data_IF_066816971169
#
_entry.id   IF_066816971169
#
_cell.length_a   1.000
_cell.length_b   1.000
_cell.length_c   1.000
_cell.angle_alpha   90.00
_cell.angle_beta   90.00
_cell.angle_gamma   90.00
#
_symmetry.space_group_name_H-M   'P 1'
#
loop_
_entity.id
_entity.type
_entity.pdbx_description
1 polymer ?
#
# COMPACT_ATOMS: atom_id res chain seq x y z
N UNK A 1 14.92 6.49 -1.51
CA UNK A 1 14.16 7.77 -1.62
C UNK A 1 12.73 7.81 -1.25
N UNK A 2 11.94 6.69 -1.76
CA UNK A 2 10.53 6.24 -1.37
C UNK A 2 10.26 5.60 0.31
N UNK A 3 11.26 4.97 0.85
CA UNK A 3 11.50 4.74 2.24
C UNK A 3 11.48 5.94 3.14
N UNK A 4 12.22 6.92 2.83
CA UNK A 4 11.74 7.89 3.59
C UNK A 4 10.68 9.16 3.72
N UNK A 5 10.13 8.93 2.45
CA UNK A 5 8.96 9.42 2.67
C UNK A 5 7.72 8.46 3.59
N UNK A 6 8.10 7.03 3.72
CA UNK A 6 7.23 5.90 4.46
C UNK A 6 7.46 6.32 6.07
N UNK A 7 8.53 6.43 6.18
CA UNK A 7 9.61 7.04 7.59
C UNK A 7 8.38 8.18 7.92
N UNK A 8 8.22 9.52 7.11
CA UNK A 8 7.57 10.67 7.36
C UNK A 8 6.45 10.13 7.76
N UNK A 9 5.66 9.68 6.81
CA UNK A 9 4.58 9.14 7.22
C UNK A 9 3.93 8.41 8.15
N UNK A 10 4.25 7.56 8.60
CA UNK A 10 4.25 6.72 9.03
C UNK A 10 4.78 7.64 11.30
N UNK A 11 5.95 8.21 11.00
CA UNK A 11 5.69 9.57 12.03
C UNK A 11 4.62 9.95 12.14
N UNK A 12 4.24 11.17 11.54
CA UNK A 12 3.03 12.01 11.27
C UNK A 12 1.54 11.40 11.31
N UNK A 13 1.15 10.02 11.51
CA UNK A 13 0.35 9.01 11.79
C UNK A 13 0.51 8.77 13.21
N UNK A 14 1.34 8.50 13.46
CA UNK A 14 1.67 8.31 15.09
C UNK A 14 1.70 9.55 15.69
N UNK A 15 2.12 10.65 15.80
CA UNK A 15 2.21 11.81 16.43
C UNK A 15 0.54 12.18 16.17
N UNK A 16 0.05 12.01 14.93
CA UNK A 16 -1.65 12.49 14.98
C UNK A 16 -2.18 12.00 16.23
N UNK A 17 -2.01 10.27 16.52
CA UNK A 17 -2.91 9.59 17.05
C UNK A 17 -2.23 10.04 18.41
N UNK A 18 -1.44 10.40 18.74
CA UNK A 18 -0.69 10.75 20.33
C UNK A 18 -1.19 12.46 20.64
N UNK A 19 -1.93 13.02 19.68
CA UNK A 19 -2.83 14.48 20.01
C UNK A 19 -3.38 14.07 21.29
N UNK A 20 -3.28 15.16 22.44
CA UNK A 20 -3.91 15.41 23.43
C UNK A 20 -5.77 15.53 22.71
N UNK A 21 -6.26 14.84 23.05
CA UNK A 21 -8.09 14.85 22.90
C UNK A 21 -8.58 14.69 24.40
N UNK A 22 -9.51 15.84 24.41
CA UNK A 22 -10.35 15.62 25.81
C UNK A 22 -11.29 14.98 25.80
N UNK A 23 -11.30 13.82 24.88
CA UNK A 23 -12.46 12.48 25.04
C UNK A 23 -11.61 11.46 24.58
N UNK A 24 -11.62 10.56 25.03
CA UNK A 24 -11.05 9.06 25.25
C UNK A 24 -11.92 8.51 24.40
N UNK A 25 -12.31 8.83 23.47
CA UNK A 25 -13.26 8.32 22.86
C UNK A 25 -12.46 7.83 21.44
N UNK A 26 -12.75 6.42 20.88
CA UNK A 26 -12.47 5.92 19.65
C UNK A 26 -12.65 6.54 18.30
N UNK A 27 -11.77 6.83 17.58
CA UNK A 27 -11.83 7.74 16.22
C UNK A 27 -12.32 6.97 15.11
N UNK A 28 -12.81 8.02 14.58
CA UNK A 28 -14.05 7.64 13.69
C UNK A 28 -13.38 7.08 12.58
N UNK A 29 -13.77 5.61 11.68
CA UNK A 29 -12.70 5.20 11.16
C UNK A 29 -12.60 6.16 9.51
N UNK A 30 -13.48 6.75 9.38
CA UNK A 30 -13.88 7.83 8.15
C UNK A 30 -13.34 8.79 8.43
N UNK A 31 -13.24 9.21 9.31
CA UNK A 31 -11.92 10.70 9.97
C UNK A 31 -10.63 9.88 9.82
N UNK A 32 -10.34 8.87 10.31
CA UNK A 32 -8.51 8.24 9.47
C UNK A 32 -8.31 8.18 8.52
N UNK A 33 -9.43 7.81 7.56
CA UNK A 33 -9.06 7.24 6.32
C UNK A 33 -8.46 8.78 5.48
N UNK A 34 -9.61 9.59 6.28
CA UNK A 34 -9.38 11.43 5.09
C UNK A 34 -8.28 11.45 5.95
N UNK A 35 -7.91 11.46 6.99
CA UNK A 35 -6.32 12.26 7.15
C UNK A 35 -5.82 11.84 6.56
N UNK A 36 -5.38 9.98 6.17
CA UNK A 36 -4.47 9.39 5.51
C UNK A 36 -4.15 10.04 3.72
N UNK A 37 -5.52 10.09 3.50
CA UNK A 37 -6.11 10.76 2.05
C UNK A 37 -5.54 11.90 2.29
N UNK A 38 -5.32 12.79 2.95
CA UNK A 38 -4.47 14.33 3.74
C UNK A 38 -3.69 14.01 3.33
N UNK A 39 -2.97 13.24 4.16
CA UNK A 39 -1.04 12.98 4.59
C UNK A 39 -0.31 12.92 3.12
N UNK A 40 -1.48 11.66 2.29
CA UNK A 40 -1.09 11.29 1.16
C UNK A 40 -0.85 12.33 0.34
N UNK A 41 -1.79 12.70 -0.25
CA UNK A 41 -1.81 14.13 -0.69
C UNK A 41 -0.97 15.34 -0.45
N UNK A 42 -0.90 15.47 0.72
CA UNK A 42 0.28 16.58 1.31
C UNK A 42 1.83 16.03 1.40
N UNK A 43 2.04 15.07 1.13
CA UNK A 43 3.47 14.32 0.69
C UNK A 43 3.24 14.10 -0.75
N UNK A 44 2.72 14.05 -1.58
CA UNK A 44 2.69 14.07 -3.26
C UNK A 44 2.66 15.28 -3.51
N UNK A 45 2.37 16.17 -3.15
CA UNK A 45 2.45 17.78 -3.39
C UNK A 45 3.57 18.37 -2.95
N UNK A 46 3.99 18.31 -1.77
CA UNK A 46 5.01 18.64 -1.40
C UNK A 46 5.89 18.25 -1.88
N UNK A 47 6.25 16.79 -2.31
CA UNK A 47 7.44 16.34 -2.68
C UNK A 47 7.61 16.81 -4.23
N UNK A 48 6.18 17.19 -4.97
CA UNK A 48 6.58 16.99 -6.49
C UNK A 48 7.04 18.38 -6.62
N UNK A 49 6.89 19.80 -5.56
CA UNK A 49 7.02 20.88 -5.80
C UNK A 49 8.23 20.73 -5.33
N UNK A 50 8.83 20.35 -4.38
CA UNK A 50 10.16 19.87 -4.53
C UNK A 50 11.29 19.52 -5.15
N UNK A 51 10.77 18.74 -5.92
CA UNK A 51 11.20 18.10 -7.28
C UNK A 51 11.22 18.85 -8.22
N UNK A 52 10.18 19.49 -8.81
CA UNK A 52 9.85 20.49 -9.74
C UNK A 52 10.99 21.74 -9.14
N UNK A 53 11.12 22.49 -8.22
CA UNK A 53 11.95 23.64 -8.11
C UNK A 53 13.14 23.37 -8.09
N UNK A 54 13.90 22.36 -8.38
CA UNK A 54 15.06 21.44 -8.16
C UNK A 54 15.66 21.59 -6.73
N UNK A 55 15.11 21.32 -5.79
CA UNK A 55 15.83 21.44 -4.15
C UNK A 55 16.61 19.92 -3.98
N UNK A 56 15.83 19.24 -4.92
CA UNK A 56 16.44 17.58 -4.97
C UNK A 56 17.39 17.08 -5.76
N UNK A 57 17.78 18.42 -6.85
CA UNK A 57 18.86 18.33 -7.38
C UNK A 57 18.43 18.42 -9.04
N UNK A 58 19.10 18.82 -10.13
CA UNK A 58 19.06 19.41 -10.98
C UNK A 58 18.72 18.27 -12.30
N UNK A 59 19.14 17.03 -12.01
CA UNK A 59 18.59 15.95 -12.61
C UNK A 59 17.74 15.11 -12.25
N UNK A 60 17.33 15.11 -11.10
CA UNK A 60 15.55 14.93 -10.40
C UNK A 60 14.75 16.24 -11.39
N UNK A 61 14.88 17.34 -11.41
CA UNK A 61 14.12 18.32 -11.46
C UNK A 61 13.56 18.11 -13.22
N UNK A 62 14.83 17.68 -13.94
CA UNK A 62 14.78 17.45 -15.36
C UNK A 62 14.17 16.47 -15.75
N UNK A 63 14.13 15.15 -14.87
CA UNK A 63 13.30 14.44 -15.48
C UNK A 63 11.81 14.17 -14.33
N UNK A 64 11.64 14.89 -13.85
CA UNK A 64 10.38 15.06 -13.42
C UNK A 64 9.72 15.99 -14.06
N UNK A 65 10.07 16.87 -14.31
CA UNK A 65 9.49 17.93 -15.62
C UNK A 65 9.29 16.97 -16.89
N UNK A 66 10.24 16.60 -17.16
CA UNK A 66 10.06 15.66 -18.30
C UNK A 66 9.08 14.61 -18.56
N UNK A 67 8.77 13.73 -17.62
CA UNK A 67 7.75 13.40 -17.20
C UNK A 67 6.16 13.63 -16.84
N UNK A 68 6.38 14.90 -16.60
CA UNK A 68 4.84 15.63 -16.28
C UNK A 68 4.68 16.12 -17.62
N UNK A 69 5.77 16.64 -18.25
CA UNK A 69 5.35 17.12 -19.84
C UNK A 69 4.60 16.00 -20.66
N UNK A 70 5.33 14.24 -21.17
CA UNK A 70 5.17 13.65 -21.58
C UNK A 70 3.58 12.86 -21.14
N UNK A 71 3.29 12.78 -19.92
CA UNK A 71 2.38 12.15 -19.30
C UNK A 71 1.42 12.73 -18.51
N UNK A 72 1.16 13.74 -18.74
CA UNK A 72 0.38 15.06 -17.57
C UNK A 72 0.48 14.80 -15.57
N UNK A 73 1.08 13.70 -15.47
CA UNK A 73 1.32 13.61 -14.08
C UNK A 73 2.60 12.73 -13.86
N UNK A 74 3.50 13.45 -12.70
CA UNK A 74 4.08 12.54 -12.33
C UNK A 74 3.65 10.77 -11.84
N UNK A 75 3.29 10.57 -11.14
CA UNK A 75 2.28 9.69 -10.92
C UNK A 75 2.15 8.42 -12.39
N UNK A 76 1.20 9.20 -13.35
CA UNK A 76 1.36 8.10 -14.51
C UNK A 76 2.56 8.09 -15.38
N UNK A 77 3.64 9.33 -15.10
CA UNK A 77 4.55 9.19 -16.22
C UNK A 77 5.73 8.68 -15.51
N UNK A 78 5.78 8.37 -14.24
CA UNK A 78 6.41 7.58 -13.33
C UNK A 78 6.51 5.98 -12.86
N UNK A 79 4.99 5.77 -13.42
CA UNK A 79 4.62 4.50 -13.08
C UNK A 79 3.69 3.88 -14.52
N UNK A 80 4.35 3.76 -16.07
CA UNK A 80 3.92 3.20 -17.14
C UNK A 80 3.48 2.04 -17.08
N UNK A 81 4.10 0.84 -16.47
CA UNK A 81 4.18 -0.26 -16.06
C UNK A 81 2.11 -0.86 -16.14
N UNK A 82 1.33 0.21 -15.25
CA UNK A 82 0.11 0.21 -14.67
C UNK A 82 -0.76 0.28 -15.84
N UNK A 83 0.23 1.23 -17.12
CA UNK A 83 -0.76 1.69 -18.72
C UNK A 83 -0.58 0.11 -19.37
N UNK A 84 0.52 -0.31 -19.73
CA UNK A 84 1.28 -1.70 -20.55
C UNK A 84 -0.05 -2.88 -19.26
N UNK A 85 -0.35 -2.40 -18.10
CA UNK A 85 -0.80 -3.74 -17.54
C UNK A 85 -2.51 -3.77 -17.92
N UNK A 86 -3.17 -2.98 -17.65
CA UNK A 86 -4.36 -2.27 -18.28
C UNK A 86 -4.63 -2.79 -19.98
N UNK A 87 -3.33 -2.40 -20.88
CA UNK A 87 -3.72 -2.90 -22.26
C UNK A 87 -4.03 -4.38 -22.10
N UNK A 88 -2.69 -5.28 -21.87
CA UNK A 88 -3.03 -6.43 -21.37
C UNK A 88 -4.46 -7.23 -20.25
N UNK A 89 -4.93 -6.46 -19.61
CA UNK A 89 -6.10 -6.74 -18.79
C UNK A 89 -6.90 -6.63 -20.26
N UNK A 90 -7.12 -5.62 -21.42
CA UNK A 90 -8.35 -6.00 -22.00
C UNK A 90 -8.10 -6.48 -22.91
N UNK A 91 -7.06 -7.35 -23.18
CA UNK A 91 -7.08 -8.18 -24.52
C UNK A 91 -7.04 -9.86 -23.67
N UNK A 92 -6.38 -9.74 -22.50
CA UNK A 92 -6.37 -11.17 -22.12
C UNK A 92 -7.19 -11.08 -20.46
N UNK A 93 -8.67 -11.10 -20.34
CA UNK A 93 -8.62 -10.58 -18.76
C UNK A 93 -8.87 -11.73 -17.45
N UNK A 94 -8.41 -12.57 -18.21
CA UNK A 94 -8.41 -14.10 -17.74
C UNK A 94 -6.88 -14.42 -16.93
N UNK A 95 -5.94 -13.11 -17.32
CA UNK A 95 -4.51 -13.50 -17.19
C UNK A 95 -4.15 -14.10 -18.13
N UNK A 96 -2.86 -14.96 -18.11
CA UNK A 96 -1.78 -15.66 -18.79
C UNK A 96 -1.62 -17.19 -18.15
N UNK A 97 -1.43 -17.83 -17.18
CA UNK A 97 -1.33 -18.06 -16.53
C UNK A 97 0.23 -18.58 -16.21
N UNK A 98 0.05 -19.65 -15.21
CA UNK A 98 1.60 -20.04 -14.21
C UNK A 98 2.49 -19.94 -15.76
N UNK A 99 4.13 -19.81 -15.92
CA UNK A 99 4.74 -20.55 -16.95
C UNK A 99 4.82 -19.62 -17.93
N UNK A 100 3.92 -19.11 -18.24
CA UNK A 100 3.39 -18.36 -19.69
C UNK A 100 4.70 -17.57 -20.03
N UNK A 101 5.39 -17.52 -21.14
CA UNK A 101 6.19 -16.61 -21.85
C UNK A 101 5.52 -16.05 -22.41
N UNK A 102 5.67 -14.25 -22.20
CA UNK A 102 4.80 -13.44 -23.25
C UNK A 102 5.13 -13.79 -24.67
N UNK A 103 3.97 -13.45 -25.29
CA UNK A 103 4.29 -13.27 -27.25
C UNK A 103 4.67 -12.21 -27.54
N UNK A 104 5.40 -12.06 -28.81
CA UNK A 104 5.53 -10.93 -29.70
C UNK A 104 4.07 -9.43 -29.07
N UNK A 105 2.86 -10.31 -29.40
CA UNK A 105 1.75 -9.70 -29.53
C UNK A 105 1.36 -9.19 -28.12
N UNK A 106 1.97 -9.70 -27.10
CA UNK A 106 1.91 -9.44 -25.59
C UNK A 106 2.51 -8.25 -25.35
N UNK A 107 4.14 -8.20 -25.56
CA UNK A 107 4.55 -7.12 -25.71
C UNK A 107 4.34 -5.66 -26.37
N UNK A 108 3.26 -6.01 -27.46
CA UNK A 108 2.88 -5.02 -28.60
C UNK A 108 2.15 -4.39 -27.81
N UNK A 109 1.06 -5.02 -27.53
CA UNK A 109 -0.08 -4.35 -26.75
C UNK A 109 0.20 -3.33 -25.07
N UNK A 110 1.10 -4.12 -24.38
CA UNK A 110 1.43 -3.45 -23.73
C UNK A 110 2.56 -2.39 -23.59
N UNK A 111 3.59 -2.12 -24.69
CA UNK A 111 3.82 -0.98 -25.40
C UNK A 111 2.87 -0.37 -25.36
N UNK A 112 1.68 -0.38 -26.75
CA UNK A 112 0.82 0.19 -27.19
C UNK A 112 0.41 1.38 -25.84
N UNK A 113 -0.23 0.48 -24.75
CA UNK A 113 -0.71 1.03 -23.85
C UNK A 113 0.49 2.51 -22.99
N UNK A 114 1.80 1.49 -22.72
CA UNK A 114 2.66 2.86 -22.36
C UNK A 114 3.29 3.73 -23.22
N UNK A 115 3.13 3.53 -24.15
CA UNK A 115 2.98 5.15 -25.45
C UNK A 115 1.74 5.89 -25.44
N UNK A 116 0.51 5.91 -25.23
CA UNK A 116 -0.44 6.09 -25.18
C UNK A 116 -0.77 7.22 -24.08
N UNK A 117 0.49 6.96 -22.88
CA UNK A 117 0.35 7.64 -21.92
C UNK A 117 1.87 8.70 -21.91
N UNK A 118 2.21 8.81 -23.14
CA UNK A 118 3.63 9.30 -23.54
C UNK A 118 5.00 8.65 -22.98
N UNK A 119 5.00 7.56 -23.04
CA UNK A 119 6.11 6.41 -22.33
C UNK A 119 6.88 6.36 -23.65
N UNK A 120 8.61 6.30 -23.64
CA UNK A 120 9.46 6.04 -24.35
C UNK A 120 9.31 4.51 -24.42
N UNK A 121 9.20 3.49 -25.02
CA UNK A 121 9.06 1.88 -24.87
C UNK A 121 10.02 1.36 -25.86
N UNK A 122 11.41 2.45 -26.08
CA UNK A 122 12.46 1.91 -26.66
C UNK A 122 13.42 1.57 -25.66
N UNK A 123 13.76 1.80 -25.17
CA UNK A 123 14.73 1.46 -24.29
C UNK A 123 15.51 0.28 -23.37
N UNK A 124 14.47 -0.68 -24.19
CA UNK A 124 14.99 -2.29 -23.65
C UNK A 124 14.39 -2.27 -21.85
N UNK A 125 13.75 -1.64 -21.44
CA UNK A 125 13.23 -2.21 -20.23
C UNK A 125 11.96 -3.27 -20.49
N UNK A 126 11.45 -2.45 -20.89
CA UNK A 126 10.00 -3.46 -21.82
C UNK A 126 10.74 -4.49 -22.06
N UNK A 127 11.16 -4.83 -23.31
CA UNK A 127 11.50 -6.27 -23.59
C UNK A 127 12.20 -6.96 -23.14
N UNK A 128 13.43 -6.46 -21.91
CA UNK A 128 14.29 -6.94 -21.73
C UNK A 128 14.24 -7.51 -20.26
N UNK A 129 13.51 -6.27 -19.52
CA UNK A 129 13.45 -6.42 -18.35
C UNK A 129 11.66 -6.95 -17.71
N UNK A 130 10.92 -6.24 -18.37
CA UNK A 130 9.05 -6.60 -18.00
C UNK A 130 9.00 -7.87 -18.70
N UNK A 131 9.25 -8.21 -19.49
CA UNK A 131 9.03 -9.37 -21.01
C UNK A 131 10.32 -10.61 -21.45
N UNK A 132 10.99 -10.08 -20.63
CA UNK A 132 12.54 -11.12 -21.16
C UNK A 132 12.16 -12.34 -20.51
N UNK A 133 11.39 -13.23 -20.81
CA UNK A 133 11.28 -14.23 -20.26
C UNK A 133 9.99 -14.73 -19.49
N UNK A 134 9.46 -14.13 -18.95
CA UNK A 134 8.36 -13.85 -18.04
C UNK A 134 7.21 -12.50 -17.97
N UNK A 135 6.31 -12.28 -17.38
CA UNK A 135 6.11 -11.10 -17.20
C UNK A 135 6.16 -10.65 -15.50
N UNK A 136 6.77 -9.21 -16.02
CA UNK A 136 6.94 -8.52 -14.60
C UNK A 136 6.26 -7.24 -14.63
N UNK A 137 5.53 -7.25 -14.14
CA UNK A 137 4.37 -5.78 -14.54
C UNK A 137 4.89 -5.12 -13.29
N UNK A 138 6.15 -5.45 -12.62
CA UNK A 138 6.06 -4.19 -11.66
C UNK A 138 5.15 -3.87 -10.55
N UNK A 139 4.26 -4.63 -10.14
CA UNK A 139 3.36 -4.87 -8.91
C UNK A 139 2.62 -6.05 -9.00
N UNK A 140 2.88 -6.98 -7.47
CA UNK A 140 2.06 -7.58 -7.03
C UNK A 140 0.95 -8.06 -7.07
N UNK A 141 0.15 -6.86 -7.24
CA UNK A 141 -1.38 -7.21 -7.93
C UNK A 141 -1.73 -7.59 -9.38
N UNK A 142 -0.55 -7.02 -10.44
CA UNK A 142 -0.95 -7.47 -11.35
C UNK A 142 0.22 -8.65 -11.71
N UNK A 143 1.18 -8.95 -11.29
CA UNK A 143 2.04 -10.13 -11.06
C UNK A 143 0.71 -11.57 -10.83
N UNK A 144 0.47 -11.42 -10.20
CA UNK A 144 -0.44 -12.47 -9.48
C UNK A 144 -1.68 -12.30 -10.63
N UNK A 145 -2.64 -11.52 -11.29
CA UNK A 145 -3.59 -11.43 -12.17
C UNK A 145 -2.79 -12.11 -13.15
N UNK A 146 -0.97 -11.88 -13.72
CA UNK A 146 -0.75 -11.90 -15.05
C UNK A 146 -0.76 -14.20 -14.64
N UNK A 147 -0.34 -14.21 -13.36
CA UNK A 147 -0.10 -15.46 -13.10
C UNK A 147 -1.45 -16.25 -12.73
N UNK A 148 -2.66 -16.22 -11.70
CA UNK A 148 -3.21 -16.56 -11.27
C UNK A 148 -4.90 -16.45 -12.24
N UNK A 149 -4.74 -15.38 -12.79
CA UNK A 149 -6.07 -14.88 -13.51
C UNK A 149 -6.68 -14.07 -12.73
N UNK A 150 -7.93 -13.86 -12.52
CA UNK A 150 -8.83 -13.30 -11.83
C UNK A 150 -8.43 -13.43 -10.56
N UNK A 151 -8.42 -14.66 -9.95
CA UNK A 151 -8.53 -15.21 -8.45
C UNK A 151 -7.20 -14.76 -7.72
N UNK A 152 -5.86 -14.33 -8.67
CA UNK A 152 -4.71 -13.63 -8.20
C UNK A 152 -4.82 -12.47 -8.16
N UNK A 153 -6.12 -11.83 -8.98
CA UNK A 153 -5.99 -10.14 -8.65
C UNK A 153 -6.77 -10.16 -7.35
N UNK A 154 -8.04 -11.29 -7.32
CA UNK A 154 -8.80 -10.83 -6.15
C UNK A 154 -8.15 -11.04 -4.76
N UNK A 155 -6.83 -11.98 -4.98
CA UNK A 155 -5.93 -12.04 -3.76
C UNK A 155 -5.32 -11.16 -3.54
N UNK A 156 -4.85 -10.70 -4.38
CA UNK A 156 -4.17 -9.13 -4.15
C UNK A 156 -4.54 -7.80 -3.51
N UNK A 157 -5.93 -7.75 -4.30
CA UNK A 157 -6.98 -6.89 -3.35
C UNK A 157 -7.21 -7.24 -2.41
N UNK A 158 -7.53 -8.34 -1.96
CA UNK A 158 -7.65 -8.54 -0.23
C UNK A 158 -6.46 -8.50 0.60
N UNK A 159 -5.14 -8.48 0.35
CA UNK A 159 -4.37 -8.29 0.64
C UNK A 159 -4.04 -7.04 1.23
N UNK A 160 -4.44 -6.22 0.27
CA UNK A 160 -4.55 -4.77 -0.02
C UNK A 160 -5.25 -4.07 1.38
N UNK A 161 -6.50 -4.45 0.80
CA UNK A 161 -7.80 -4.49 1.92
C UNK A 161 -7.19 -4.62 3.32
N UNK A 162 -6.99 -5.94 3.50
CA UNK A 162 -6.14 -6.53 4.98
C UNK A 162 -5.63 -4.63 5.65
N UNK A 163 -4.39 -5.10 4.65
CA UNK A 163 -2.96 -3.93 5.26
C UNK A 163 -4.01 -2.64 5.36
N UNK A 164 -4.61 -2.21 4.98
CA UNK A 164 -5.29 -0.55 4.93
C UNK A 164 -6.59 -0.85 6.24
N UNK A 165 -7.53 -1.92 5.64
CA UNK A 165 -8.09 -2.13 7.01
C UNK A 165 -7.83 -2.11 8.42
N UNK A 166 -6.85 -2.62 8.82
CA UNK A 166 -6.00 -3.32 9.89
C UNK A 166 -5.14 -1.91 10.46
N UNK A 167 -4.66 -0.93 9.54
CA UNK A 167 -3.86 0.05 9.72
C UNK A 167 -4.41 1.03 10.49
N UNK A 168 -6.19 1.32 9.58
CA UNK A 168 -7.15 2.25 9.88
C UNK A 168 -7.33 1.91 11.36
N UNK A 169 -8.06 0.61 11.58
CA UNK A 169 -8.46 -0.06 12.73
C UNK A 169 -7.76 -0.22 14.07
N UNK A 170 -6.22 0.52 13.54
CA UNK A 170 -5.24 0.62 14.93
C UNK A 170 -5.47 2.25 15.33
N UNK A 171 -5.19 2.81 14.18
CA UNK A 171 -4.99 4.26 14.23
C UNK A 171 -6.54 4.73 15.00
N UNK A 172 -7.73 3.72 14.42
CA UNK A 172 -8.91 4.57 15.21
C UNK A 172 -9.00 3.87 16.56
N UNK A 173 -8.27 3.32 16.98
CA UNK A 173 -8.02 2.31 18.23
C UNK A 173 -7.00 3.30 19.11
N UNK A 174 -6.19 4.21 18.77
CA UNK A 174 -4.95 4.56 18.87
C UNK A 174 -3.87 3.61 19.31
N UNK A 175 -3.80 2.86 19.32
CA UNK A 175 -3.10 1.44 19.49
C UNK A 175 -2.06 1.43 18.07
N UNK A 176 -2.24 2.16 16.97
CA UNK A 176 -0.94 1.77 15.83
C UNK A 176 0.63 2.15 16.39
N UNK A 177 1.26 1.54 15.99
CA UNK A 177 2.60 1.74 16.58
C UNK A 177 3.66 2.09 15.11
N UNK A 178 4.62 2.89 15.01
CA UNK A 178 5.20 3.33 13.85
C UNK A 178 6.02 2.44 13.15
N UNK A 179 6.13 1.14 14.03
CA UNK A 179 6.63 0.19 12.87
C UNK A 179 5.63 -0.46 12.05
N UNK A 180 4.26 -0.78 13.05
CA UNK A 180 2.85 -1.23 12.06
C UNK A 180 2.62 -0.26 11.08
N UNK A 181 2.84 1.16 11.01
CA UNK A 181 2.39 1.98 10.20
C UNK A 181 3.52 1.97 9.33
N UNK A 182 4.37 1.81 9.04
CA UNK A 182 5.34 1.91 8.56
C UNK A 182 5.40 0.26 7.36
N UNK A 183 5.63 -0.60 8.05
CA UNK A 183 4.79 -1.75 7.47
C UNK A 183 3.93 -1.90 6.45
N UNK A 184 3.11 -1.28 7.79
CA UNK A 184 1.22 -1.06 6.27
C UNK A 184 1.67 -0.20 4.82
N UNK A 185 2.30 0.58 4.98
CA UNK A 185 2.45 1.92 3.90
C UNK A 185 3.62 1.38 2.92
N UNK A 186 4.61 0.68 3.83
CA UNK A 186 5.78 -0.37 2.53
C UNK A 186 4.79 -1.57 1.81
N UNK A 187 4.07 -2.59 2.58
CA UNK A 187 3.26 -3.80 1.93
C UNK A 187 2.00 -2.98 1.08
N UNK A 188 1.72 -2.04 1.17
CA UNK A 188 0.48 -0.96 0.45
C UNK A 188 1.35 -0.99 -0.56
N UNK A 189 2.51 -0.24 -0.70
CA UNK A 189 3.22 0.48 -1.70
C UNK A 189 3.72 -0.86 -3.20
N UNK A 190 4.06 -1.89 -1.96
CA UNK A 190 4.89 -2.76 -2.72
C UNK A 190 3.58 -3.87 -3.68
N UNK A 191 2.68 -4.48 -2.77
CA UNK A 191 1.37 -4.73 -3.73
C UNK A 191 1.04 -3.76 -4.91
N UNK A 192 0.93 -2.67 -5.03
CA UNK A 192 1.09 -1.91 -6.34
C UNK A 192 2.29 -1.60 -7.19
N UNK A 193 3.41 -1.34 -6.70
CA UNK A 193 4.48 -0.80 -7.30
C UNK A 193 5.53 -2.11 -7.29
N UNK A 194 5.39 -2.99 -6.58
CA UNK A 194 7.29 -3.75 -6.06
C UNK A 194 6.55 -5.09 -7.41
N UNK A 195 7.70 -5.51 -7.65
CA UNK A 195 7.70 -7.30 -8.23
C UNK A 195 7.76 -7.99 -7.25
N UNK A 196 6.77 -8.91 -7.68
CA UNK A 196 6.06 -10.19 -6.89
C UNK A 196 7.21 -11.34 -6.39
N UNK A 197 8.30 -11.17 -7.34
CA UNK A 197 9.70 -12.16 -7.32
C UNK A 197 10.49 -11.79 -5.89
N UNK A 198 10.48 -10.10 -5.93
CA UNK A 198 10.93 -9.74 -4.76
C UNK A 198 10.41 -9.48 -3.19
N UNK A 199 9.19 -8.60 -3.81
CA UNK A 199 8.78 -7.66 -2.57
C UNK A 199 7.54 -8.70 -1.79
N UNK A 200 7.25 -10.27 -2.24
CA UNK A 200 6.54 -10.75 -1.57
C UNK A 200 6.69 -11.28 -0.27
N UNK A 201 7.85 -11.56 0.27
CA UNK A 201 8.25 -11.84 1.78
C UNK A 201 7.83 -10.38 2.84
N UNK A 202 8.37 -9.14 1.74
CA UNK A 202 8.01 -7.92 2.98
C UNK A 202 6.76 -7.85 2.20
N UNK A 203 5.94 -7.96 1.72
CA UNK A 203 4.09 -7.93 2.28
C UNK A 203 3.68 -8.74 2.97
N UNK A 204 4.28 -10.13 2.69
CA UNK A 204 3.95 -11.34 3.56
C UNK A 204 4.45 -10.77 5.85
N UNK A 205 5.34 -10.33 5.50
CA UNK A 205 5.70 -9.87 6.86
C UNK A 205 4.98 -8.27 7.35
N UNK A 206 4.84 -7.93 6.62
CA UNK A 206 4.00 -6.54 6.56
C UNK A 206 2.41 -7.20 7.22
N UNK A 207 2.36 -7.55 6.33
CA UNK A 207 0.64 -8.16 6.69
C UNK A 207 0.94 -8.90 8.11
N UNK A 208 1.90 -9.96 8.48
CA UNK A 208 1.99 -10.49 9.89
C UNK A 208 2.01 -9.82 11.11
N UNK A 209 2.56 -8.57 10.37
CA UNK A 209 2.94 -7.43 11.53
C UNK A 209 1.77 -6.95 12.04
N UNK A 210 1.11 -6.53 11.39
CA UNK A 210 -0.59 -5.76 10.85
C UNK A 210 -1.45 -6.44 11.65
N UNK A 211 -1.39 -7.68 10.84
CA UNK A 211 -2.63 -8.29 11.59
C UNK A 211 -2.46 -8.61 13.00
N UNK A 212 -1.26 -9.21 12.88
CA UNK A 212 -1.02 -9.61 14.59
C UNK A 212 -1.58 -8.53 15.70
N UNK A 213 -1.00 -7.57 15.33
CA UNK A 213 -1.04 -6.29 16.16
C UNK A 213 -2.35 -6.02 16.49
N UNK A 214 -3.37 -6.06 15.30
CA UNK A 214 -4.84 -5.88 15.68
C UNK A 214 -5.34 -6.84 16.46
N UNK A 215 -5.04 -8.08 16.49
CA UNK A 215 -5.43 -9.05 17.20
C UNK A 215 -5.19 -9.03 18.43
N UNK A 216 -4.07 -8.45 18.90
CA UNK A 216 -3.47 -8.32 20.45
C UNK A 216 -4.29 -7.21 20.87
N UNK A 217 -4.75 -5.41 20.25
CA UNK A 217 -5.15 -4.80 20.43
C UNK A 217 -6.28 -4.95 20.86
N UNK A 218 -7.13 -5.92 20.50
CA UNK A 218 -8.88 -6.25 20.74
C UNK A 218 -9.06 -7.29 22.01
N UNK A 219 -7.88 -8.11 22.19
CA UNK A 219 -7.61 -9.21 23.36
C UNK A 219 -7.85 -7.78 24.52
N UNK A 220 -7.18 -7.00 24.83
CA UNK A 220 -6.81 -6.26 25.74
C UNK A 220 -7.88 -5.28 26.36
N UNK A 221 -8.69 -5.29 25.24
CA UNK A 221 -10.21 -4.63 25.76
C UNK A 221 -11.57 -5.62 26.13
N UNK A 222 -10.97 -6.63 26.15
CA UNK A 222 -11.82 -8.08 27.24
C UNK A 222 -11.10 -8.48 27.87
N UNK A 223 -11.16 -7.86 29.72
CA UNK A 223 -11.01 -8.29 30.67
C UNK A 223 -12.17 -8.49 30.92
N UNK A 224 -12.20 -10.15 31.57
CA UNK A 224 -13.59 -10.42 32.46
C UNK A 224 -13.67 -9.38 33.79
N UNK A 225 -14.70 -8.71 33.68
CA UNK A 225 -14.94 -8.01 34.94
C UNK A 225 -15.73 -9.61 35.63
N UNK A 226 -14.84 -10.48 36.29
CA UNK A 226 -15.50 -10.97 36.76
C UNK A 226 -15.95 -10.52 38.73
N UNK A 227 -17.10 -9.98 38.59
CA UNK A 227 -17.34 -9.98 40.02
C UNK A 227 -17.90 -10.66 40.56
N UNK A 228 -16.44 -10.91 40.97
CA UNK A 228 -16.58 -12.12 42.27
C UNK A 228 -17.39 -11.28 43.40
N UNK A 229 -18.87 -11.99 43.25
CA UNK A 229 -19.56 -11.53 44.65
C UNK A 229 -19.35 -12.35 45.71
N UNK A 230 -18.35 -11.81 46.49
CA UNK A 230 -18.16 -11.95 48.19
C UNK A 230 -19.24 -12.15 48.93
N UNK A 231 -19.89 -12.94 48.96
CA UNK A 231 -21.04 -13.72 49.96
C UNK A 231 -21.03 -13.14 51.22
N UNK A 232 -21.67 -12.21 51.46
CA UNK A 232 -22.39 -11.27 52.96
C UNK A 232 -22.05 -12.49 53.99
N UNK A 233 -21.63 -12.24 55.15
CA UNK A 233 -21.34 -12.92 55.94
C UNK A 233 -22.18 -12.37 56.92
N UNK A 234 -23.26 -12.93 57.27
CA UNK A 234 -24.20 -12.34 58.13
C UNK A 234 -24.14 -13.07 59.19
N UNK A 235 -23.22 -11.34 60.26
CA UNK A 235 -22.72 -11.65 62.01
C UNK A 235 -24.44 -11.56 62.76
N UNK A 236 -24.64 -12.87 62.77
CA UNK A 236 -25.99 -13.10 63.92
C UNK A 236 -24.32 -12.98 65.08
N UNK A 237 -24.94 -11.62 65.94
CA UNK A 237 -24.90 -11.41 67.63
C UNK A 237 -26.17 -11.31 68.45
N UNK A 238 -26.35 -12.39 69.34
CA UNK A 238 -27.27 -12.41 70.12
C UNK A 238 -26.49 -12.19 71.71
N UNK A 239 -26.58 -11.40 72.52
CA UNK A 239 -26.86 -11.53 73.88
C UNK A 239 -25.94 -9.91 74.41
#
# INVERSE_FOLDING_TARGET
RSFFGFCLLAAVLVMWQHRPSTTSKRMNKLAVFGLIAVALFALYSVGTTLLVQGYLGQANQQRTVQQIEDSGSLLIGGRPEWAGTLALMREQPMGFGLGTVPTSQDVWAAKAGMRAIGTDTENGYVDNYMFGGHFKLHSIIADMWATFGIVGFALGLIMLFALVYSLIEQLSNRTATGLVCLFAALGVWDLAFGPIYKNLPDVMFALAVTLTASAFGTATTESPTDSVEVPAVGGSARA
#
